data_IF_723734801668
#
_entry.id   IF_723734801668
#
_cell.length_a   1.000
_cell.length_b   1.000
_cell.length_c   1.000
_cell.angle_alpha   90.00
_cell.angle_beta   90.00
_cell.angle_gamma   90.00
#
_symmetry.space_group_name_H-M   'P 1'
#
loop_
_entity.id
_entity.type
_entity.pdbx_description
1 polymer ?
#
# COMPACT_ATOMS: atom_id res chain seq x y z
N UNK A 1 17.12 8.68 -15.78
CA UNK A 1 17.36 8.12 -16.57
C UNK A 1 18.22 6.42 -16.04
N UNK A 2 17.86 5.59 -16.02
CA UNK A 2 18.12 3.96 -15.84
C UNK A 2 19.82 3.90 -15.31
N UNK A 3 19.58 3.76 -13.82
CA UNK A 3 20.53 3.12 -13.00
C UNK A 3 20.93 1.71 -13.49
N UNK A 4 19.55 0.91 -13.91
CA UNK A 4 20.05 -0.48 -14.23
C UNK A 4 20.70 -0.76 -15.64
N UNK A 5 20.78 0.30 -16.17
CA UNK A 5 21.83 0.31 -17.59
C UNK A 5 20.81 -1.00 -18.67
N UNK A 6 19.88 -1.67 -18.53
CA UNK A 6 19.20 -2.54 -19.51
C UNK A 6 18.91 -2.06 -20.89
N UNK A 7 18.47 -0.46 -21.08
CA UNK A 7 17.94 0.21 -22.23
C UNK A 7 18.71 1.28 -22.32
N UNK A 8 18.24 1.78 -23.49
CA UNK A 8 19.75 3.19 -23.68
C UNK A 8 18.60 4.35 -23.69
N UNK A 9 17.06 4.31 -23.96
CA UNK A 9 16.19 5.35 -23.99
C UNK A 9 14.95 5.09 -23.48
N UNK A 10 13.60 5.76 -23.23
CA UNK A 10 12.92 5.39 -22.82
C UNK A 10 11.98 4.75 -23.90
N UNK A 11 11.83 5.44 -25.01
CA UNK A 11 11.30 4.20 -26.05
C UNK A 11 11.77 3.45 -25.80
N UNK A 12 12.93 2.61 -26.01
CA UNK A 12 13.35 1.84 -25.82
C UNK A 12 12.89 0.86 -24.74
N UNK A 13 12.98 1.32 -23.49
CA UNK A 13 12.22 1.22 -22.08
C UNK A 13 10.92 0.81 -22.26
N UNK A 14 9.66 1.62 -23.00
CA UNK A 14 8.79 1.27 -23.07
C UNK A 14 8.02 0.25 -24.30
N UNK A 15 8.88 0.28 -24.90
CA UNK A 15 8.86 -1.08 -26.03
C UNK A 15 9.17 -2.48 -25.46
N UNK A 16 10.02 -2.48 -24.54
CA UNK A 16 10.58 -4.09 -24.14
C UNK A 16 9.42 -4.05 -22.93
N UNK A 17 9.27 -2.92 -22.17
CA UNK A 17 8.04 -3.03 -20.21
C UNK A 17 6.81 -3.39 -21.22
N UNK A 18 6.25 -3.11 -22.16
CA UNK A 18 5.29 -3.27 -23.07
C UNK A 18 4.93 -5.05 -23.59
N UNK A 19 6.00 -4.93 -24.43
CA UNK A 19 6.44 -6.39 -24.67
C UNK A 19 6.40 -7.94 -23.91
N UNK A 20 6.58 -6.91 -22.25
CA UNK A 20 6.99 -8.24 -21.68
C UNK A 20 5.97 -8.59 -20.76
N UNK A 21 4.61 -7.23 -20.95
CA UNK A 21 3.44 -7.51 -20.89
C UNK A 21 2.99 -6.56 -19.72
N UNK A 22 3.92 -5.61 -19.22
CA UNK A 22 3.39 -4.66 -18.22
C UNK A 22 2.47 -3.49 -19.48
N UNK A 23 0.98 -3.40 -18.42
CA UNK A 23 -0.02 -2.36 -18.75
C UNK A 23 -0.64 -1.38 -17.97
N UNK A 24 0.25 -0.74 -16.80
CA UNK A 24 0.44 0.49 -16.24
C UNK A 24 1.25 0.85 -15.67
N UNK A 25 2.17 1.70 -15.62
CA UNK A 25 3.19 2.85 -15.16
C UNK A 25 3.22 3.52 -14.23
N UNK A 26 3.48 2.63 -12.94
CA UNK A 26 3.51 3.48 -11.74
C UNK A 26 4.79 4.74 -11.69
N UNK A 27 4.33 5.86 -12.15
CA UNK A 27 5.53 6.47 -12.33
C UNK A 27 5.11 8.11 -11.95
N UNK A 28 6.03 9.37 -11.49
CA UNK A 28 5.42 10.52 -11.52
C UNK A 28 5.87 11.33 -12.88
N UNK A 29 5.29 12.32 -13.12
CA UNK A 29 5.12 13.50 -14.56
C UNK A 29 6.24 13.41 -14.93
N UNK A 30 7.19 13.69 -14.04
CA UNK A 30 8.91 13.88 -14.72
C UNK A 30 9.44 12.45 -15.06
N UNK A 31 8.84 11.37 -15.14
CA UNK A 31 9.78 10.55 -15.32
C UNK A 31 8.95 9.06 -15.83
N UNK A 32 7.53 9.64 -16.55
CA UNK A 32 6.70 8.48 -16.57
C UNK A 32 7.50 7.86 -18.60
N UNK A 33 8.06 6.98 -18.14
CA UNK A 33 8.54 6.05 -19.02
C UNK A 33 7.21 5.72 -20.19
N UNK A 34 5.96 5.38 -19.94
CA UNK A 34 4.51 5.01 -21.07
C UNK A 34 4.19 6.05 -21.86
N UNK A 35 4.56 7.15 -21.08
CA UNK A 35 4.50 8.68 -22.38
C UNK A 35 5.48 8.27 -23.62
N UNK A 36 6.42 7.72 -23.48
CA UNK A 36 7.22 7.01 -24.62
C UNK A 36 6.45 6.19 -26.26
N UNK A 37 5.09 5.89 -25.56
CA UNK A 37 4.51 4.73 -25.85
C UNK A 37 4.24 5.12 -27.39
N UNK A 38 3.42 6.50 -27.68
CA UNK A 38 2.77 6.97 -29.32
C UNK A 38 4.15 6.81 -30.13
N UNK A 39 5.54 7.49 -29.53
CA UNK A 39 6.58 7.26 -30.14
C UNK A 39 7.13 6.21 -30.37
N UNK A 40 7.50 5.47 -29.82
CA UNK A 40 7.70 3.41 -30.29
C UNK A 40 6.28 2.71 -30.86
N UNK A 41 5.24 3.25 -31.01
CA UNK A 41 3.90 2.88 -32.01
C UNK A 41 4.74 3.60 -33.11
N UNK A 42 4.89 5.25 -33.47
CA UNK A 42 5.12 6.23 -34.58
C UNK A 42 6.59 5.53 -35.28
N UNK A 43 7.57 4.69 -34.79
CA UNK A 43 8.91 3.69 -34.84
C UNK A 43 8.44 2.48 -35.38
N UNK A 44 7.44 1.86 -35.38
CA UNK A 44 6.77 0.68 -35.42
C UNK A 44 7.61 -0.18 -34.31
N UNK A 45 8.03 -0.30 -33.94
CA UNK A 45 8.71 -0.88 -31.90
C UNK A 45 7.80 -1.50 -31.39
N UNK A 46 6.51 -0.91 -31.49
CA UNK A 46 5.40 -1.39 -30.80
C UNK A 46 4.33 -1.34 -31.56
N UNK A 47 3.27 -2.73 -31.94
CA UNK A 47 2.20 -2.28 -32.79
C UNK A 47 1.17 -1.78 -31.99
N UNK A 48 -0.33 -1.31 -32.52
CA UNK A 48 -1.45 -0.98 -32.23
C UNK A 48 -2.25 -1.84 -31.15
N UNK A 49 -2.01 -3.35 -31.82
CA UNK A 49 -2.80 -4.55 -31.84
C UNK A 49 -2.20 -4.92 -30.31
N UNK A 50 -0.79 -4.35 -29.74
CA UNK A 50 0.13 -4.81 -28.42
C UNK A 50 -0.81 -3.88 -27.20
N UNK A 51 -0.80 -2.54 -28.07
CA UNK A 51 -1.53 -1.68 -26.87
C UNK A 51 -2.41 -1.82 -26.58
N UNK A 52 -3.17 -1.97 -27.75
CA UNK A 52 -4.80 -2.37 -27.19
C UNK A 52 -4.96 -3.75 -26.51
N UNK A 53 -4.40 -4.62 -26.43
CA UNK A 53 -3.82 -5.98 -25.33
C UNK A 53 -3.78 -5.61 -24.06
N UNK A 54 -2.77 -4.87 -23.36
CA UNK A 54 -2.35 -3.65 -22.52
C UNK A 54 -3.41 -3.06 -22.10
N UNK A 55 -3.67 -2.31 -22.84
CA UNK A 55 -5.06 -1.27 -22.34
C UNK A 55 -6.37 -2.32 -21.96
N UNK A 56 -7.18 -3.28 -22.80
CA UNK A 56 -7.82 -4.03 -22.41
C UNK A 56 -7.46 -4.92 -21.64
N UNK A 57 -6.65 -5.55 -20.90
CA UNK A 57 -6.29 -5.93 -19.82
C UNK A 57 -6.78 -4.99 -18.46
N UNK A 58 -6.17 -3.65 -18.62
CA UNK A 58 -6.37 -2.63 -18.00
C UNK A 58 -7.43 -2.25 -17.12
N UNK A 59 -8.16 -2.17 -18.21
CA UNK A 59 -9.61 -2.02 -18.74
C UNK A 59 -10.71 -2.84 -18.09
N UNK A 60 -10.20 -4.10 -18.52
CA UNK A 60 -11.32 -5.14 -17.29
C UNK A 60 -10.66 -4.99 -15.95
N UNK A 61 -10.13 -4.91 -15.78
CA UNK A 61 -10.06 -4.68 -14.16
C UNK A 61 -10.66 -3.59 -13.80
N UNK A 62 -10.90 -2.32 -14.11
CA UNK A 62 -11.27 -1.26 -13.83
C UNK A 62 -13.26 -1.34 -14.24
N UNK A 63 -13.47 -2.23 -15.20
CA UNK A 63 -14.98 -2.66 -15.21
C UNK A 63 -15.22 -3.72 -14.11
N UNK A 64 -14.14 -4.53 -13.73
CA UNK A 64 -14.65 -5.36 -12.65
C UNK A 64 -14.90 -4.82 -11.35
N UNK A 65 -14.47 -4.08 -11.26
CA UNK A 65 -14.37 -2.68 -10.07
C UNK A 65 -15.75 -1.95 -10.27
N UNK A 66 -16.64 -2.26 -10.77
CA UNK A 66 -17.93 -1.46 -11.11
C UNK A 66 -17.08 0.09 -11.70
N UNK A 67 -16.18 0.45 -12.04
CA UNK A 67 -15.82 1.67 -12.35
C UNK A 67 -16.77 2.41 -12.94
N UNK A 68 -17.42 2.06 -14.22
CA UNK A 68 -18.26 2.42 -14.99
C UNK A 68 -19.59 2.08 -14.30
N UNK A 69 -20.04 1.21 -13.58
CA UNK A 69 -21.65 0.41 -14.06
C UNK A 69 -22.10 1.82 -13.05
N UNK A 70 -23.30 2.06 -13.35
CA UNK A 70 -24.27 3.02 -12.67
C UNK A 70 -24.06 2.59 -11.10
N UNK A 71 -24.02 3.69 -10.22
CA UNK A 71 -24.36 3.99 -8.70
C UNK A 71 -25.05 2.94 -8.31
N UNK A 72 -26.38 2.51 -8.79
CA UNK A 72 -27.37 1.73 -8.25
C UNK A 72 -26.80 0.24 -8.45
N UNK A 73 -26.19 0.08 -9.69
CA UNK A 73 -25.50 -1.45 -9.31
C UNK A 73 -24.16 -2.14 -8.83
N UNK A 74 -23.54 -0.40 -8.39
CA UNK A 74 -22.48 -1.11 -7.43
C UNK A 74 -22.43 -0.46 -6.08
N UNK A 75 -22.49 -1.94 -5.46
CA UNK A 75 -22.22 -2.06 -4.23
C UNK A 75 -21.52 -0.88 -3.24
N UNK A 76 -20.29 -0.75 -3.52
CA UNK A 76 -19.64 -0.27 -3.08
C UNK A 76 -19.90 1.19 -2.88
N UNK A 77 -20.68 2.10 -4.02
CA UNK A 77 -21.35 3.46 -3.70
C UNK A 77 -21.98 3.72 -2.71
N UNK A 78 -23.04 2.57 -2.17
CA UNK A 78 -23.45 2.88 -0.65
C UNK A 78 -23.16 2.85 0.41
N UNK A 79 -21.87 2.55 0.11
CA UNK A 79 -21.15 2.61 1.68
C UNK A 79 -20.70 4.05 2.06
N UNK A 80 -21.11 4.07 3.51
CA UNK A 80 -20.89 5.52 3.81
C UNK A 80 -19.47 5.75 5.20
N UNK A 81 -18.41 6.80 4.70
CA UNK A 81 -17.45 6.74 5.99
C UNK A 81 -18.01 6.93 7.19
N UNK A 82 -19.06 7.42 7.62
CA UNK A 82 -19.23 7.32 9.20
C UNK A 82 -19.51 5.63 9.47
N UNK A 83 -20.62 5.23 8.83
CA UNK A 83 -20.25 3.73 9.11
C UNK A 83 -19.22 2.97 8.87
N UNK A 84 -18.03 2.91 8.56
CA UNK A 84 -17.23 2.14 8.71
C UNK A 84 -16.03 2.52 8.67
N UNK A 85 -15.46 3.71 8.34
CA UNK A 85 -14.49 4.09 9.01
C UNK A 85 -14.19 4.31 10.93
N UNK A 86 -13.22 3.59 11.25
CA UNK A 86 -12.96 3.83 12.60
C UNK A 86 -14.40 3.09 13.12
N UNK A 87 -14.82 2.48 12.84
CA UNK A 87 -16.41 1.65 13.54
C UNK A 87 -15.85 1.01 14.72
N UNK A 88 -16.19 0.81 15.85
CA UNK A 88 -15.99 0.21 17.05
C UNK A 88 -15.42 -1.16 16.30
N UNK A 89 -16.60 -1.68 15.67
CA UNK A 89 -15.45 -3.51 15.09
C UNK A 89 -14.46 -3.40 14.57
N UNK A 90 -13.78 -2.45 13.49
CA UNK A 90 -12.96 -2.27 13.22
C UNK A 90 -11.83 -1.85 14.45
N UNK A 91 -11.84 -1.15 15.08
CA UNK A 91 -10.98 -0.87 16.12
C UNK A 91 -10.95 -2.22 17.33
N UNK A 92 -11.52 -2.84 17.46
CA UNK A 92 -11.53 -4.00 17.76
C UNK A 92 -10.82 -5.26 17.48
N UNK A 93 -11.10 -4.92 16.20
CA UNK A 93 -10.36 -6.14 15.70
C UNK A 93 -8.64 -5.82 15.35
N UNK A 94 -8.64 -4.12 15.48
CA UNK A 94 -7.10 -3.85 15.15
C UNK A 94 -6.46 -4.47 16.92
N UNK A 95 -7.20 -4.08 17.74
CA UNK A 95 -6.76 -4.26 18.96
C UNK A 95 -6.48 -5.83 19.50
N UNK A 96 -7.21 -6.84 18.57
CA UNK A 96 -6.85 -7.96 18.98
C UNK A 96 -5.77 -9.04 18.21
N UNK A 97 -5.57 -8.12 17.04
CA UNK A 97 -4.61 -8.34 16.34
C UNK A 97 -3.21 -7.88 16.80
N UNK A 98 -3.48 -6.46 17.45
CA UNK A 98 -2.27 -5.60 18.24
C UNK A 98 -1.85 -6.91 19.51
N UNK A 99 -2.74 -7.30 20.46
CA UNK A 99 -2.32 -7.86 21.37
C UNK A 99 -1.94 -9.53 20.77
N UNK A 100 -2.28 -10.10 19.79
CA UNK A 100 -1.95 -10.97 19.40
C UNK A 100 -0.71 -11.20 18.93
N UNK A 101 0.26 -9.94 18.22
CA UNK A 101 1.41 -9.66 17.59
C UNK A 101 2.92 -9.67 18.27
N UNK A 102 1.92 -9.35 19.43
CA UNK A 102 3.57 -9.07 20.75
C UNK A 102 4.16 -10.55 20.93
N UNK A 103 5.20 -10.47 20.72
CA UNK A 103 6.26 -11.68 21.47
C UNK A 103 7.28 -11.62 22.39
N UNK A 104 6.94 -12.62 23.67
CA UNK A 104 7.46 -12.65 24.72
C UNK A 104 8.70 -13.11 24.42
N UNK A 105 9.70 -12.55 24.31
CA UNK A 105 10.92 -13.23 23.81
C UNK A 105 11.58 -13.87 25.26
N UNK A 106 11.44 -12.71 26.07
CA UNK A 106 12.49 -13.17 27.62
C UNK A 106 11.44 -13.56 28.82
N UNK A 107 11.14 -14.52 29.16
CA UNK A 107 10.50 -14.34 31.35
C UNK A 107 11.43 -14.70 31.75
N UNK A 108 12.06 -13.97 32.72
CA UNK A 108 13.37 -14.64 33.60
C UNK A 108 12.82 -14.65 35.14
N UNK A 109 11.95 -15.31 35.58
CA UNK A 109 11.68 -15.60 37.18
C UNK A 109 12.85 -15.68 38.04
N UNK A 110 13.65 -15.32 37.80
CA UNK A 110 15.13 -14.79 38.38
C UNK A 110 15.03 -13.48 39.01
N UNK A 111 14.98 -12.70 37.46
CA UNK A 111 15.17 -11.29 37.89
C UNK A 111 14.32 -10.59 38.91
N UNK A 112 13.79 -10.96 39.72
CA UNK A 112 12.30 -10.22 40.51
C UNK A 112 11.55 -10.45 39.91
N UNK A 113 10.55 -9.31 39.78
CA UNK A 113 9.14 -8.36 38.93
C UNK A 113 9.03 -8.80 37.73
N UNK A 114 8.29 -10.07 37.30
CA UNK A 114 8.32 -10.54 35.64
C UNK A 114 6.64 -10.76 35.13
N UNK A 115 6.71 -11.10 34.38
CA UNK A 115 5.18 -10.87 33.62
C UNK A 115 4.59 -12.78 33.60
N UNK A 116 3.09 -12.55 33.66
CA UNK A 116 2.09 -11.15 34.51
C UNK A 116 3.07 -10.24 35.69
N UNK A 117 2.40 -9.55 35.61
CA UNK A 117 2.54 -8.60 36.97
C UNK A 117 1.05 -8.97 37.98
N UNK A 118 1.46 -9.89 38.75
CA UNK A 118 0.21 -9.79 39.28
C UNK A 118 -0.05 -9.61 40.76
N UNK A 119 1.04 -8.72 41.43
CA UNK A 119 1.01 -7.98 42.59
C UNK A 119 0.49 -6.32 42.35
N UNK A 120 -0.10 -5.58 42.95
CA UNK A 120 -0.49 -4.21 42.96
C UNK A 120 1.19 -3.69 42.83
N UNK A 121 1.03 -2.28 42.06
CA UNK A 121 2.36 -1.47 42.04
C UNK A 121 2.14 -0.44 42.16
N UNK A 122 2.68 0.20 43.04
CA UNK A 122 2.21 1.81 43.57
C UNK A 122 2.59 2.54 42.64
N UNK A 123 3.64 2.58 41.67
CA UNK A 123 4.03 3.50 40.75
C UNK A 123 5.00 2.80 39.58
N UNK A 124 5.28 3.04 38.72
CA UNK A 124 6.08 2.65 37.47
C UNK A 124 7.08 3.61 36.58
N UNK A 125 8.35 3.19 36.58
CA UNK A 125 9.02 4.43 35.58
C UNK A 125 8.80 3.63 34.10
N UNK A 126 8.17 3.98 33.02
CA UNK A 126 8.33 4.18 31.65
C UNK A 126 9.47 4.63 30.85
N UNK A 127 10.18 4.38 30.23
CA UNK A 127 11.40 4.71 29.64
C UNK A 127 11.89 4.10 28.45
N UNK A 128 12.52 5.01 27.54
CA UNK A 128 12.97 4.37 26.33
C UNK A 128 12.56 5.81 25.24
N UNK A 129 12.85 5.31 24.28
CA UNK A 129 12.62 6.58 23.13
C UNK A 129 11.32 5.99 22.18
N UNK A 130 10.88 5.51 22.67
CA UNK A 130 9.76 4.60 22.43
C UNK A 130 8.46 5.13 22.73
N UNK A 131 8.49 5.64 24.31
CA UNK A 131 7.63 5.66 25.02
C UNK A 131 6.05 6.85 24.64
N UNK A 132 6.34 7.72 23.78
CA UNK A 132 5.73 8.66 23.58
C UNK A 132 5.70 9.49 22.09
N UNK A 133 5.60 8.29 21.36
CA UNK A 133 5.90 8.83 20.08
C UNK A 133 5.18 7.69 18.87
N UNK A 134 3.42 8.21 18.36
CA UNK A 134 2.81 7.72 17.78
C UNK A 134 3.21 7.32 16.13
N UNK A 135 4.41 7.85 15.87
CA UNK A 135 5.34 7.80 14.53
C UNK A 135 5.55 6.27 14.56
N UNK A 136 6.29 6.18 15.55
CA UNK A 136 7.03 4.60 15.99
C UNK A 136 5.93 3.67 16.14
N UNK A 137 4.89 3.73 16.15
CA UNK A 137 4.17 2.45 16.40
C UNK A 137 3.57 2.34 15.30
N UNK A 138 3.22 3.30 13.97
CA UNK A 138 2.06 3.01 13.30
C UNK A 138 3.76 2.51 12.20
N UNK A 139 4.81 2.47 12.17
CA UNK A 139 5.61 2.79 11.07
C UNK A 139 5.66 3.50 9.85
N UNK A 140 5.96 2.75 8.97
CA UNK A 140 5.93 3.47 7.39
C UNK A 140 4.36 2.89 6.75
N UNK A 141 4.17 3.55 6.03
CA UNK A 141 2.72 3.49 4.96
C UNK A 141 1.68 3.89 5.80
N UNK A 142 1.74 4.59 6.69
CA UNK A 142 0.64 4.90 7.91
C UNK A 142 0.32 6.17 7.44
N UNK A 143 -1.40 6.25 7.56
CA UNK A 143 -2.05 7.32 7.64
C UNK A 143 -1.35 8.67 8.49
N UNK A 144 -1.71 9.71 7.82
CA UNK A 144 -0.88 11.23 8.12
C UNK A 144 -2.16 11.21 9.54
N UNK A 145 -0.80 11.59 10.71
CA UNK A 145 -1.80 11.58 12.08
C UNK A 145 -2.46 13.22 11.94
N UNK A 146 -3.56 13.22 11.62
CA UNK A 146 -4.15 14.71 11.94
C UNK A 146 -4.29 14.64 13.43
N UNK A 147 -3.64 15.72 14.01
CA UNK A 147 -3.54 15.76 15.60
C UNK A 147 -4.50 16.92 16.18
N UNK A 148 -5.69 16.47 16.78
CA UNK A 148 -6.79 17.04 16.94
C UNK A 148 -6.10 17.91 18.10
#
# INVERSE_FOLDING_TARGET
MSAHHYTNSTVATAEVAVNAGTCLEDANEEDNVFASIGQAVSEGLITDATVIDAVSRLFLVRMRLGEFDPPEMNPYTKLKVEDYVQSEAHRQLSLEAAMASAVLMKNDMTMGMTLPITTPVNSACVVGPFINDPSLYFGDYSPTLMVS
#
